data_IF_516415437812
#
_entry.id   IF_516415437812
#
_cell.length_a   1.000
_cell.length_b   1.000
_cell.length_c   1.000
_cell.angle_alpha   90.00
_cell.angle_beta   90.00
_cell.angle_gamma   90.00
#
_symmetry.space_group_name_H-M   'P 1'
#
loop_
_entity.id
_entity.type
_entity.pdbx_description
1 polymer ?
#
# COMPACT_ATOMS: atom_id res chain seq x y z
N UNK A 1 -3.85 -8.36 -25.14
CA UNK A 1 -3.83 -7.32 -24.59
C UNK A 1 -4.48 -6.71 -23.10
N UNK A 2 -3.45 -6.57 -23.07
CA UNK A 2 -2.93 -6.61 -21.56
C UNK A 2 -3.83 -4.96 -20.95
N UNK A 3 -5.71 -5.53 -20.60
CA UNK A 3 -6.14 -4.86 -19.72
C UNK A 3 -6.48 -5.44 -18.39
N UNK A 4 -6.57 -5.09 -17.18
CA UNK A 4 -6.99 -5.70 -16.11
C UNK A 4 -5.66 -5.89 -14.83
N UNK A 5 -4.64 -5.49 -14.78
CA UNK A 5 -3.68 -5.14 -13.54
C UNK A 5 -4.18 -3.50 -13.11
N UNK A 6 -4.66 -2.72 -13.74
CA UNK A 6 -4.81 -1.55 -13.75
C UNK A 6 -6.08 -1.15 -12.57
N UNK A 7 -7.04 -1.89 -12.78
CA UNK A 7 -8.11 -2.07 -12.06
C UNK A 7 -7.95 -2.89 -10.58
N UNK A 8 -7.41 -3.95 -10.40
CA UNK A 8 -6.91 -4.29 -9.29
C UNK A 8 -6.49 -3.11 -8.05
N UNK A 9 -7.38 -2.55 -7.29
CA UNK A 9 -7.19 -1.67 -6.44
C UNK A 9 -5.72 -2.31 -5.68
N UNK A 10 -5.67 -3.29 -4.98
CA UNK A 10 -4.62 -3.57 -4.64
C UNK A 10 -3.20 -3.23 -5.17
N UNK A 11 -3.22 -3.24 -6.47
CA UNK A 11 -1.67 -2.75 -6.88
C UNK A 11 -2.09 -1.64 -7.47
N UNK A 12 -2.77 -0.51 -7.75
CA UNK A 12 -3.04 1.01 -7.54
C UNK A 12 -2.57 1.18 -5.90
N UNK A 13 -2.36 0.58 -4.74
CA UNK A 13 -2.63 0.74 -3.39
C UNK A 13 -0.76 1.20 -3.52
N UNK A 14 -0.51 -0.01 -4.13
CA UNK A 14 1.73 -0.31 -4.38
C UNK A 14 1.91 0.68 -5.52
N UNK A 15 1.26 1.32 -6.53
CA UNK A 15 1.77 2.34 -7.06
C UNK A 15 1.80 3.97 -6.40
N UNK A 16 0.60 4.16 -5.85
CA UNK A 16 0.74 5.32 -4.64
C UNK A 16 1.86 5.20 -3.52
N UNK A 17 2.32 4.21 -3.09
CA UNK A 17 3.13 4.51 -2.17
C UNK A 17 4.43 4.92 -2.95
N UNK A 18 5.01 6.44 -2.38
CA UNK A 18 5.93 6.31 -2.88
C UNK A 18 7.33 6.23 -2.25
N UNK A 19 8.39 6.69 -3.06
CA UNK A 19 9.85 5.66 -2.52
C UNK A 19 10.19 6.48 -1.08
N UNK A 20 9.52 7.61 -0.89
CA UNK A 20 10.11 8.04 0.75
C UNK A 20 9.15 7.45 1.40
N UNK A 21 7.79 6.17 1.42
CA UNK A 21 6.95 6.04 1.97
C UNK A 21 6.11 7.37 2.14
N UNK A 22 4.78 6.30 2.35
CA UNK A 22 3.39 6.78 2.79
C UNK A 22 2.61 6.40 4.03
N UNK A 23 1.84 7.31 5.02
CA UNK A 23 1.13 6.66 5.97
C UNK A 23 -0.42 6.59 5.09
N UNK A 24 -0.71 4.91 5.88
CA UNK A 24 -2.30 4.59 5.67
C UNK A 24 -3.29 5.37 5.76
N UNK A 25 -2.87 6.41 6.27
CA UNK A 25 -3.94 7.24 6.38
C UNK A 25 -3.98 8.18 5.11
N UNK A 26 -2.77 8.37 4.76
CA UNK A 26 -2.99 9.47 2.96
C UNK A 26 -3.45 8.55 2.04
N UNK A 27 -2.98 7.34 2.48
CA UNK A 27 -3.22 6.06 0.88
C UNK A 27 -5.23 6.31 1.11
N UNK A 28 -5.85 5.94 2.86
CA UNK A 28 -6.58 5.67 2.33
C UNK A 28 -7.91 7.27 1.98
N UNK A 29 -6.61 8.30 2.50
CA UNK A 29 -7.66 9.95 1.85
C UNK A 29 -7.25 9.95 0.38
N UNK A 30 -6.31 9.25 0.02
CA UNK A 30 -6.23 9.55 -1.48
C UNK A 30 -7.03 8.61 -2.44
N UNK A 31 -7.44 7.46 -1.99
CA UNK A 31 -8.36 6.17 -2.99
C UNK A 31 -9.64 6.39 -2.38
N UNK A 32 -10.08 6.76 -1.31
CA UNK A 32 -10.93 6.99 -0.49
C UNK A 32 -11.83 5.33 0.01
N UNK A 33 -10.41 4.90 0.31
CA UNK A 33 -10.94 3.19 1.23
C UNK A 33 -10.38 3.24 2.52
N UNK A 34 -11.34 2.96 2.90
CA UNK A 34 -11.29 2.83 4.29
C UNK A 34 -10.05 2.50 5.38
N UNK A 35 -9.26 3.13 6.07
CA UNK A 35 -8.06 2.62 6.80
C UNK A 35 -7.78 1.03 6.91
N UNK A 36 -9.15 0.55 7.80
CA UNK A 36 -9.00 -0.85 7.82
C UNK A 36 -8.67 -1.67 6.83
N UNK A 37 -9.41 -1.89 5.72
CA UNK A 37 -9.38 -2.57 3.99
C UNK A 37 -7.84 -1.65 3.42
N UNK A 38 -7.02 -0.86 3.63
CA UNK A 38 -5.96 -0.25 3.44
C UNK A 38 -5.29 -1.52 3.94
N UNK A 39 -5.19 -1.45 5.62
CA UNK A 39 -4.43 -2.21 5.90
C UNK A 39 -4.12 -3.65 5.44
N UNK A 40 -5.32 -4.00 5.59
CA UNK A 40 -5.26 -5.39 5.41
C UNK A 40 -4.95 -5.78 4.08
N UNK A 41 -4.96 -5.09 3.38
CA UNK A 41 -4.64 -5.40 1.55
C UNK A 41 -3.29 -5.40 1.61
N UNK A 42 -2.57 -3.99 2.20
CA UNK A 42 -1.10 -4.55 2.64
C UNK A 42 -0.53 -5.16 2.95
N UNK A 43 -1.17 -5.68 4.27
CA UNK A 43 -0.71 -6.69 4.80
C UNK A 43 -1.08 -8.28 4.09
N UNK A 44 -2.21 -8.18 3.28
CA UNK A 44 -1.89 -9.37 1.87
C UNK A 44 -0.97 -9.63 0.79
N UNK A 45 -0.43 -8.23 0.17
CA UNK A 45 0.35 -8.05 -0.23
C UNK A 45 1.73 -8.24 0.25
N UNK A 46 2.69 -7.57 1.24
CA UNK A 46 3.19 -8.48 1.90
C UNK A 46 3.61 -9.70 2.20
N UNK A 47 2.31 -10.12 2.70
CA UNK A 47 2.27 -11.89 2.89
C UNK A 47 2.53 -12.87 1.58
N UNK A 48 1.92 -12.33 0.83
CA UNK A 48 2.07 -12.83 -0.98
C UNK A 48 3.17 -12.40 -1.26
N UNK A 49 4.19 -11.56 -1.21
CA UNK A 49 5.70 -11.25 -1.72
C UNK A 49 6.42 -12.12 -2.91
N UNK A 50 5.69 -11.57 -4.01
CA UNK A 50 5.84 -11.73 -5.33
C UNK A 50 6.21 -10.25 -5.94
N UNK A 51 6.59 -9.25 -5.00
CA UNK A 51 7.28 -7.89 -5.72
C UNK A 51 7.75 -7.21 -4.65
N UNK A 52 7.48 -5.93 -4.71
CA UNK A 52 8.38 -4.71 -4.77
C UNK A 52 8.18 -4.90 -2.91
N UNK A 53 9.29 -5.34 -2.33
CA UNK A 53 8.79 -5.68 -0.60
C UNK A 53 8.76 -4.49 -0.30
N UNK A 54 7.22 -4.23 0.65
CA UNK A 54 6.76 -3.17 1.81
C UNK A 54 7.16 -3.83 2.91
N UNK A 55 7.43 -2.71 3.61
CA UNK A 55 7.62 -2.65 5.06
C UNK A 55 6.43 -1.42 5.33
N UNK A 56 5.84 -1.95 6.43
CA UNK A 56 4.89 -0.91 7.58
C UNK A 56 5.74 -0.79 8.64
N UNK A 57 5.64 0.47 9.12
CA UNK A 57 6.80 1.05 10.48
C UNK A 57 5.97 1.77 10.93
N UNK A 58 5.61 1.68 12.26
CA UNK A 58 4.99 2.60 12.89
C UNK A 58 6.00 3.89 13.51
N UNK A 59 5.36 5.12 13.43
CA UNK A 59 6.08 6.74 13.25
C UNK A 59 5.36 7.25 14.16
N UNK A 60 5.44 7.29 15.58
CA UNK A 60 4.41 7.76 17.06
C UNK A 60 3.41 7.18 16.59
N UNK A 61 2.13 7.91 16.39
CA UNK A 61 0.81 7.57 16.16
C UNK A 61 0.45 7.13 14.68
N UNK A 62 1.53 7.04 13.69
CA UNK A 62 0.96 6.68 12.42
C UNK A 62 1.33 5.61 12.23
N UNK A 63 0.85 4.91 11.24
CA UNK A 63 1.38 3.62 10.03
C UNK A 63 2.02 4.40 9.10
N UNK A 64 3.20 4.06 8.53
CA UNK A 64 3.74 4.55 7.95
C UNK A 64 4.00 3.31 6.44
N UNK A 65 4.13 3.17 5.26
CA UNK A 65 4.02 2.38 4.16
C UNK A 65 5.40 2.60 3.43
N UNK A 66 6.56 1.74 3.35
CA UNK A 66 7.80 2.30 2.56
C UNK A 66 8.20 0.91 1.84
N UNK A 67 8.83 1.41 0.33
CA UNK A 67 9.44 0.46 -0.07
C UNK A 67 11.07 0.44 0.39
N UNK A 68 11.11 -0.92 0.66
CA UNK A 68 12.69 -1.57 0.66
C UNK A 68 13.50 -1.83 -0.55
N UNK A 69 14.66 -1.15 -0.69
CA UNK A 69 15.22 -0.92 -1.81
C UNK A 69 15.87 -2.65 -2.50
#
# INVERSE_FOLDING_TARGET
MARKLEDNPILRLLQMVPPEGMSVHQISCKTGIDRRTVKRNLQLIMAAQAGPKLRMETVGLRVLVRREK
#
